data_IF_773081215227
#
_entry.id   IF_773081215227
#
_cell.length_a   1.000
_cell.length_b   1.000
_cell.length_c   1.000
_cell.angle_alpha   90.00
_cell.angle_beta   90.00
_cell.angle_gamma   90.00
#
_symmetry.space_group_name_H-M   'P 1'
#
loop_
_entity.id
_entity.type
_entity.pdbx_description
1 polymer ?
#
# COMPACT_ATOMS: atom_id res chain seq x y z
N UNK A 1 -5.15 1.45 18.43
CA UNK A 1 -4.74 1.50 17.22
C UNK A 1 -5.40 1.37 16.10
N UNK A 2 -6.84 0.98 16.16
CA UNK A 2 -8.05 0.68 15.46
C UNK A 2 -8.44 2.04 15.24
N UNK A 3 -8.77 3.15 16.27
CA UNK A 3 -9.59 4.51 16.11
C UNK A 3 -8.25 5.71 15.72
N UNK A 4 -7.69 5.56 15.71
CA UNK A 4 -6.73 6.17 14.88
C UNK A 4 -6.19 5.84 13.85
N UNK A 5 -6.67 5.17 12.93
CA UNK A 5 -7.04 4.52 11.52
C UNK A 5 -8.11 5.52 10.97
N UNK A 6 -8.96 5.22 10.96
CA UNK A 6 -10.38 5.27 10.99
C UNK A 6 -10.76 7.02 10.48
N UNK A 7 -10.02 7.59 11.40
CA UNK A 7 -9.81 9.70 11.38
C UNK A 7 -8.88 9.53 10.36
N UNK A 8 -7.96 8.93 10.09
CA UNK A 8 -6.58 9.22 9.39
C UNK A 8 -7.26 8.72 7.71
N UNK A 9 -8.12 8.27 7.98
CA UNK A 9 -8.64 7.72 6.45
C UNK A 9 -9.70 8.44 5.90
N UNK A 10 -10.08 8.85 6.38
CA UNK A 10 -11.23 10.20 6.22
C UNK A 10 -11.01 11.31 5.89
N UNK A 11 -11.33 12.09 4.43
CA UNK A 11 -11.00 13.20 4.01
C UNK A 11 -10.10 13.76 2.93
N UNK A 12 -9.68 14.88 2.70
CA UNK A 12 -8.30 14.77 1.52
C UNK A 12 -7.34 14.56 2.66
N UNK A 13 -6.53 14.16 2.32
CA UNK A 13 -5.07 14.13 2.92
C UNK A 13 -5.31 12.85 3.88
N UNK A 14 -5.87 12.13 3.91
CA UNK A 14 -6.24 10.91 5.00
C UNK A 14 -4.61 10.03 4.76
N UNK A 15 -4.22 9.78 3.25
CA UNK A 15 -3.46 8.65 3.12
C UNK A 15 -1.98 9.75 3.49
N UNK A 16 -1.97 10.94 3.38
CA UNK A 16 -0.70 11.67 4.12
C UNK A 16 -0.75 11.64 5.27
N UNK A 17 -1.67 11.60 6.33
CA UNK A 17 -1.83 11.46 7.95
C UNK A 17 -1.69 10.00 8.46
N UNK A 18 -1.55 9.21 7.57
CA UNK A 18 -1.57 7.92 8.04
C UNK A 18 -0.17 7.28 7.55
N UNK A 19 0.44 7.47 6.88
CA UNK A 19 1.45 7.96 5.91
C UNK A 19 2.76 8.22 7.60
N UNK A 20 2.56 9.91 7.94
CA UNK A 20 2.99 10.48 8.99
C UNK A 20 2.59 9.70 10.32
N UNK A 21 1.49 9.46 10.41
CA UNK A 21 1.28 8.30 11.92
C UNK A 21 2.65 7.36 11.38
N UNK A 22 2.49 6.13 10.53
CA UNK A 22 3.51 4.92 9.72
C UNK A 22 4.89 5.30 10.41
N UNK A 23 5.39 6.90 10.12
CA UNK A 23 6.87 7.24 10.17
C UNK A 23 7.17 7.06 11.68
N UNK A 24 6.58 6.76 12.28
CA UNK A 24 6.85 7.37 13.57
C UNK A 24 7.59 6.05 14.49
N UNK A 25 6.85 4.92 13.65
CA UNK A 25 7.14 3.05 13.93
C UNK A 25 7.67 2.56 12.28
N UNK A 26 9.05 2.72 12.80
CA UNK A 26 9.35 1.97 11.62
C UNK A 26 9.48 0.65 10.77
N UNK A 27 9.62 -0.39 12.10
CA UNK A 27 9.01 -1.71 11.46
C UNK A 27 7.33 -1.82 11.16
N UNK A 28 6.71 -0.83 11.44
CA UNK A 28 5.50 -0.91 10.86
C UNK A 28 5.20 -0.29 9.90
N UNK A 29 6.15 0.42 9.32
CA UNK A 29 6.14 0.98 8.22
C UNK A 29 6.73 0.02 6.74
N UNK A 30 7.75 -0.51 7.25
CA UNK A 30 8.54 -1.68 6.58
C UNK A 30 7.63 -2.47 5.95
N UNK A 31 6.91 -2.61 7.44
CA UNK A 31 5.87 -4.22 6.92
C UNK A 31 4.61 -3.45 6.07
N UNK A 32 4.32 -2.35 6.16
CA UNK A 32 3.63 -1.36 5.27
C UNK A 32 4.30 -1.13 3.65
N UNK A 33 5.01 -1.08 3.87
CA UNK A 33 5.78 -0.89 2.16
C UNK A 33 6.25 -2.60 1.92
N UNK A 34 6.45 -3.91 2.31
CA UNK A 34 6.33 -5.20 2.04
C UNK A 34 4.95 -5.16 1.40
N UNK A 35 3.92 -5.30 1.74
CA UNK A 35 2.82 -5.64 1.72
C UNK A 35 2.00 -4.98 0.99
N UNK A 36 2.66 -3.39 0.38
CA UNK A 36 2.10 -2.53 -0.42
C UNK A 36 2.69 -3.08 -1.72
N UNK A 37 3.85 -3.32 -1.86
CA UNK A 37 4.65 -3.99 -2.86
C UNK A 37 4.07 -4.95 -3.54
N UNK A 38 3.90 -6.20 -2.65
CA UNK A 38 3.18 -7.61 -2.64
C UNK A 38 1.87 -7.46 -3.19
N UNK A 39 0.99 -6.30 -2.57
CA UNK A 39 -0.30 -5.87 -3.35
C UNK A 39 -0.25 -5.55 -4.89
N UNK A 40 0.39 -4.06 -5.20
CA UNK A 40 0.28 -3.88 -6.37
C UNK A 40 1.25 -4.60 -7.52
N UNK A 41 2.24 -5.45 -7.33
CA UNK A 41 2.62 -6.70 -7.85
C UNK A 41 1.92 -7.59 -8.34
N UNK A 42 0.79 -8.29 -7.69
CA UNK A 42 -0.30 -9.12 -7.85
C UNK A 42 -1.47 -7.86 -8.62
N UNK A 43 -1.84 -7.08 -8.21
CA UNK A 43 -3.48 -6.37 -8.78
C UNK A 43 -2.79 -5.86 -10.32
N UNK A 44 -1.18 -5.48 -10.38
CA UNK A 44 -0.89 -5.31 -11.70
C UNK A 44 -0.71 -6.12 -12.59
N UNK A 45 -0.17 -7.37 -11.78
CA UNK A 45 -0.04 -8.63 -12.73
C UNK A 45 -1.51 -9.04 -13.53
N UNK A 46 -3.07 -9.51 -12.54
CA UNK A 46 -3.83 -9.42 -12.74
C UNK A 46 -4.59 -8.57 -13.45
N UNK A 47 -4.32 -7.67 -13.53
CA UNK A 47 -4.69 -6.53 -14.67
C UNK A 47 -4.50 -6.35 -16.27
N UNK A 48 -3.18 -7.10 -16.04
CA UNK A 48 -1.79 -7.09 -17.26
C UNK A 48 -2.52 -8.70 -18.23
N UNK A 49 -2.44 -9.48 -17.19
CA UNK A 49 -3.64 -10.55 -17.68
C UNK A 49 -4.49 -10.71 -18.27
N UNK A 50 -5.73 -10.06 -17.56
CA UNK A 50 -6.69 -9.89 -18.09
C UNK A 50 -6.26 -9.05 -19.86
N UNK A 51 -5.57 -8.46 -20.03
CA UNK A 51 -5.60 -7.69 -21.19
C UNK A 51 -4.63 -8.12 -22.15
N UNK A 52 -4.29 -9.68 -21.95
CA UNK A 52 -3.01 -10.62 -22.45
C UNK A 52 -1.93 -10.56 -22.28
N UNK A 53 -1.10 -9.29 -21.67
CA UNK A 53 0.00 -9.27 -21.30
C UNK A 53 0.70 -9.41 -20.32
N UNK A 54 1.54 -10.80 -20.96
CA UNK A 54 2.40 -10.88 -19.90
C UNK A 54 2.69 -9.96 -18.56
N UNK A 55 3.03 -10.18 -17.84
CA UNK A 55 3.74 -9.37 -16.85
C UNK A 55 4.90 -10.12 -16.24
N UNK A 56 6.27 -9.37 -16.13
CA UNK A 56 7.28 -9.79 -15.76
C UNK A 56 7.64 -8.77 -14.88
N UNK A 57 7.98 -9.48 -13.61
CA UNK A 57 8.62 -8.18 -12.06
C UNK A 57 9.83 -8.01 -12.69
N UNK A 58 10.32 -6.53 -12.78
CA UNK A 58 11.82 -6.37 -12.75
C UNK A 58 12.68 -6.67 -10.99
N UNK A 59 13.74 -7.49 -11.61
CA UNK A 59 14.62 -8.02 -10.19
C UNK A 59 15.11 -6.52 -9.34
#
# INVERSE_FOLDING_TARGET
>A
MGELLDVALDGPGAFRRFKDVLARYPEQLERWYAFKSSYFEREIAEWLEGLGIAWEPKP
#
